data_IF_456588958155
#
_entry.id   IF_456588958155
#
_cell.length_a   1.000
_cell.length_b   1.000
_cell.length_c   1.000
_cell.angle_alpha   90.00
_cell.angle_beta   90.00
_cell.angle_gamma   90.00
#
_symmetry.space_group_name_H-M   'P 1'
#
loop_
_entity.id
_entity.type
_entity.pdbx_description
1 polymer ?
#
# COMPACT_ATOMS: atom_id res chain seq x y z
N UNK A 1 15.41 -10.79 3.19
CA UNK A 1 14.43 -9.65 3.40
C UNK A 1 14.79 -8.69 2.87
N UNK A 2 14.42 -7.78 1.86
CA UNK A 2 15.05 -6.63 1.53
C UNK A 2 13.88 -5.48 2.46
N UNK A 3 13.94 -5.32 3.48
CA UNK A 3 12.77 -4.35 3.90
C UNK A 3 12.99 -3.96 5.41
N UNK A 4 12.64 -2.50 5.75
CA UNK A 4 13.00 -2.43 7.20
C UNK A 4 11.87 -2.82 8.08
N UNK A 5 12.25 -3.32 9.04
CA UNK A 5 11.14 -3.81 9.86
C UNK A 5 10.07 -3.27 10.27
N UNK A 6 8.43 -3.85 10.29
CA UNK A 6 7.43 -3.18 11.06
C UNK A 6 7.97 -2.50 12.40
N UNK A 7 8.28 -1.59 13.05
CA UNK A 7 8.14 -0.79 14.34
C UNK A 7 6.86 -0.56 15.36
N UNK A 8 6.12 -1.38 15.84
CA UNK A 8 4.88 -1.17 16.38
C UNK A 8 4.91 -0.33 17.58
N UNK A 9 6.32 0.07 18.45
CA UNK A 9 6.46 1.33 19.13
C UNK A 9 6.20 2.38 18.41
N UNK A 10 6.89 2.51 16.59
CA UNK A 10 6.68 3.79 15.81
C UNK A 10 5.25 4.17 15.75
N UNK A 11 4.37 2.74 15.22
CA UNK A 11 3.14 3.06 14.80
C UNK A 11 2.71 3.85 16.11
N UNK A 12 2.21 2.97 17.56
CA UNK A 12 1.71 3.72 18.57
C UNK A 12 2.18 5.07 18.99
N UNK A 13 3.44 5.53 19.04
CA UNK A 13 4.33 6.78 19.11
C UNK A 13 3.04 7.44 18.19
N UNK A 14 3.33 7.31 16.55
CA UNK A 14 2.69 8.21 15.51
C UNK A 14 1.56 8.05 15.55
N UNK A 15 0.85 7.36 15.82
CA UNK A 15 -0.78 7.08 15.31
C UNK A 15 -1.70 6.82 16.47
N UNK A 16 -1.09 6.63 17.78
CA UNK A 16 -2.04 5.86 18.77
C UNK A 16 -2.51 4.48 18.87
N UNK A 17 -2.39 4.05 17.62
CA UNK A 17 -2.92 2.58 17.36
C UNK A 17 -2.13 1.65 17.23
N UNK A 18 -2.16 0.38 17.53
CA UNK A 18 -1.73 -1.00 17.62
C UNK A 18 -1.04 -1.22 16.08
N UNK A 19 -0.14 -2.19 15.78
CA UNK A 19 0.20 -2.53 14.51
C UNK A 19 -0.91 -2.95 13.34
N UNK A 20 -1.98 -3.88 14.05
CA UNK A 20 -3.48 -4.72 13.72
C UNK A 20 -3.80 -3.28 13.45
N UNK A 21 -4.62 -2.52 13.95
CA UNK A 21 -5.35 -1.03 13.90
C UNK A 21 -4.86 -0.45 12.60
N UNK A 22 -3.21 -0.09 12.76
CA UNK A 22 -3.08 0.74 11.73
C UNK A 22 -2.53 -0.06 10.42
N UNK A 23 -2.53 -1.68 10.06
CA UNK A 23 -2.27 -2.16 8.82
C UNK A 23 -3.65 -2.29 8.07
N UNK A 24 -5.04 -2.42 8.89
CA UNK A 24 -6.13 -2.39 8.58
C UNK A 24 -6.82 -0.61 7.76
N UNK A 25 -6.25 -0.16 9.11
CA UNK A 25 -6.83 1.45 8.51
C UNK A 25 -5.88 1.51 7.45
N UNK A 26 -4.34 1.38 6.93
CA UNK A 26 -3.97 1.56 5.49
C UNK A 26 -4.42 1.03 4.64
N UNK A 27 -4.89 -0.85 4.49
CA UNK A 27 -5.67 -1.45 3.48
C UNK A 27 -6.62 -0.65 2.77
N UNK A 28 -7.80 -0.23 3.99
CA UNK A 28 -9.03 0.40 3.85
C UNK A 28 -8.68 2.05 2.70
N UNK A 29 -7.83 2.69 3.65
CA UNK A 29 -7.23 3.84 3.15
C UNK A 29 -7.24 3.79 1.59
N UNK A 30 -5.92 2.53 1.28
CA UNK A 30 -5.79 2.51 0.25
C UNK A 30 -6.45 1.80 -0.95
N UNK A 31 -7.46 1.14 -0.24
CA UNK A 31 -9.02 0.73 -1.10
C UNK A 31 -9.50 2.27 -1.78
N UNK A 32 -10.02 2.53 -0.80
CA UNK A 32 -10.65 4.13 -0.77
C UNK A 32 -9.66 5.37 -1.61
N UNK A 33 -8.53 5.35 -1.69
CA UNK A 33 -8.39 6.37 -2.50
C UNK A 33 -7.59 5.83 -3.69
N UNK A 34 -7.42 5.08 -3.78
CA UNK A 34 -6.63 4.64 -4.77
C UNK A 34 -7.47 3.80 -6.23
N UNK A 35 -7.29 3.89 -7.42
CA UNK A 35 -8.19 3.52 -8.55
C UNK A 35 -6.93 3.25 -10.16
N UNK A 36 -7.95 2.33 -10.49
CA UNK A 36 -6.99 2.47 -11.48
C UNK A 36 -6.85 3.58 -12.36
N UNK A 37 -7.77 4.52 -12.26
CA UNK A 37 -7.81 6.37 -13.05
C UNK A 37 -6.86 6.81 -12.61
N UNK A 38 -6.31 6.93 -10.85
CA UNK A 38 -5.30 7.92 -10.11
C UNK A 38 -4.19 7.17 -10.34
N UNK A 39 -3.75 6.14 -10.08
CA UNK A 39 -2.75 5.03 -9.30
C UNK A 39 -1.53 5.73 -10.38
N UNK A 40 -1.61 6.18 -11.50
CA UNK A 40 -0.72 6.57 -12.44
C UNK A 40 -0.39 7.73 -12.39
N UNK A 41 -0.81 8.52 -11.26
CA UNK A 41 -0.50 10.47 -11.00
C UNK A 41 0.58 10.20 -10.85
N UNK A 42 1.76 11.07 -11.57
CA UNK A 42 3.22 11.02 -11.16
C UNK A 42 3.72 9.67 -11.85
N UNK A 43 3.56 8.11 -11.06
CA UNK A 43 4.03 7.32 -11.16
C UNK A 43 4.49 6.92 -12.46
N UNK A 44 3.00 7.18 -13.38
CA UNK A 44 3.05 6.69 -14.70
C UNK A 44 4.52 7.78 -15.95
N UNK A 45 4.69 8.10 -15.42
CA UNK A 45 5.93 9.43 -16.00
C UNK A 45 7.42 8.52 -16.09
N UNK A 46 7.40 7.03 -15.19
CA UNK A 46 8.42 6.70 -14.52
C UNK A 46 8.48 5.16 -15.01
N UNK A 47 7.34 4.69 -15.52
CA UNK A 47 7.12 3.42 -16.01
C UNK A 47 7.05 3.16 -17.56
N UNK A 48 7.45 2.16 -18.01
CA UNK A 48 6.94 1.68 -19.33
C UNK A 48 5.23 0.94 -19.50
N UNK A 49 5.17 1.56 -20.44
CA UNK A 49 3.30 0.82 -21.25
C UNK A 49 3.14 -0.23 -20.33
N UNK A 50 4.10 -1.88 -20.78
CA UNK A 50 3.92 -2.64 -20.22
C UNK A 50 3.78 -3.02 -18.09
N UNK A 51 4.62 -2.35 -17.74
CA UNK A 51 4.74 -1.36 -16.34
C UNK A 51 3.08 -1.27 -16.18
N UNK A 52 2.74 0.25 -16.82
CA UNK A 52 1.49 0.52 -16.37
C UNK A 52 -0.42 -0.24 -16.65
N UNK A 53 0.07 -1.34 -17.36
CA UNK A 53 -1.26 -1.84 -17.26
C UNK A 53 -1.06 -3.28 -16.14
N UNK A 54 0.03 -3.32 -15.68
CA UNK A 54 0.31 -4.03 -14.55
C UNK A 54 -0.27 -3.12 -13.55
N UNK A 55 0.32 -2.29 -12.99
CA UNK A 55 -0.08 -1.80 -12.22
C UNK A 55 -1.63 -0.73 -12.04
N UNK A 56 -1.96 -0.88 -12.90
CA UNK A 56 -3.56 -0.36 -13.15
C UNK A 56 -4.46 -1.57 -12.46
N UNK A 57 -4.10 -3.19 -13.33
CA UNK A 57 -5.01 -4.02 -12.80
C UNK A 57 -4.31 -4.53 -11.40
N UNK A 58 -3.15 -4.74 -11.16
CA UNK A 58 -2.84 -5.39 -9.66
C UNK A 58 -2.14 -4.61 -8.25
N UNK A 59 -1.74 -3.36 -8.37
CA UNK A 59 -0.72 -3.19 -7.98
C UNK A 59 -1.82 -2.84 -6.58
N UNK A 60 -3.01 -2.37 -6.77
CA UNK A 60 -3.86 -1.86 -5.57
C UNK A 60 -4.04 -3.45 -5.15
N UNK A 61 -4.61 -4.29 -5.40
CA UNK A 61 -5.22 -5.90 -5.37
C UNK A 61 -3.82 -6.21 -4.46
N UNK A 62 -2.74 -6.37 -5.37
CA UNK A 62 -1.31 -7.33 -4.14
C UNK A 62 -0.97 -6.22 -3.20
N UNK A 63 -1.05 -5.48 -3.26
CA UNK A 63 -0.58 -4.44 -1.93
C UNK A 63 -1.52 -4.99 -0.65
N UNK A 64 -2.80 -4.77 -0.98
CA UNK A 64 -3.56 -4.82 0.39
C UNK A 64 -3.72 -6.48 0.71
N UNK A 65 -3.08 -7.66 -0.58
CA UNK A 65 -2.81 -9.01 0.07
C UNK A 65 -2.00 -8.91 0.91
N UNK A 66 -0.71 -7.96 0.11
CA UNK A 66 0.30 -8.18 1.46
C UNK A 66 0.24 -7.72 2.42
N UNK A 67 -0.40 -6.57 2.65
CA UNK A 67 -0.67 -6.08 3.99
C UNK A 67 -1.66 -6.74 4.88
N UNK A 68 -2.63 -7.42 4.25
CA UNK A 68 -3.47 -9.19 4.87
C UNK A 68 -2.77 -9.88 5.65
N UNK A 69 -1.55 -10.12 5.01
CA UNK A 69 -0.33 -11.38 5.24
C UNK A 69 0.44 -10.70 6.15
N UNK A 70 0.41 -9.63 6.54
CA UNK A 70 1.38 -9.30 7.74
C UNK A 70 0.74 -9.59 9.22
N UNK A 71 -0.76 -9.71 9.23
CA UNK A 71 -1.00 -9.52 10.35
C UNK A 71 -0.89 -11.34 10.79
#
# INVERSE_FOLDING_TARGET
KLGYPLTEELIKERTGKSAEEYLEGLAWFIEKNFSEKNILYGLGEVLEEKQKVWVRKELIKETVEEIAKIK
#
